data_IF_350805071370
#
_entry.id   IF_350805071370
#
_cell.length_a   1.000
_cell.length_b   1.000
_cell.length_c   1.000
_cell.angle_alpha   90.00
_cell.angle_beta   90.00
_cell.angle_gamma   90.00
#
_symmetry.space_group_name_H-M   'P 1'
#
loop_
_entity.id
_entity.type
_entity.pdbx_description
1 polymer ?
#
# COMPACT_ATOMS: atom_id res chain seq x y z
N UNK A 1 5.93 -13.73 15.86
CA UNK A 1 6.44 -14.76 15.48
C UNK A 1 5.53 -15.12 14.21
N UNK A 2 5.67 -14.96 13.13
CA UNK A 2 4.64 -15.12 12.29
C UNK A 2 4.84 -16.56 11.22
N UNK A 3 4.55 -17.78 11.99
CA UNK A 3 4.72 -19.26 11.29
C UNK A 3 3.49 -20.00 12.31
N UNK A 4 2.30 -19.42 12.19
CA UNK A 4 1.16 -20.72 12.69
C UNK A 4 1.32 -22.22 11.80
N UNK A 5 1.73 -21.74 10.71
CA UNK A 5 1.20 -22.57 9.26
C UNK A 5 -0.27 -22.64 9.41
N UNK A 6 -1.13 -22.30 9.78
CA UNK A 6 -2.28 -22.41 9.43
C UNK A 6 -2.85 -21.79 8.27
N UNK A 7 -3.57 -22.43 7.69
CA UNK A 7 -4.07 -22.23 6.36
C UNK A 7 -5.46 -21.78 6.64
N UNK A 8 -5.95 -20.81 5.94
CA UNK A 8 -7.35 -20.48 5.98
C UNK A 8 -8.09 -20.76 4.64
N UNK A 9 -8.87 -21.70 4.53
CA UNK A 9 -9.81 -21.61 3.23
C UNK A 9 -10.31 -20.24 3.26
N UNK A 10 -10.41 -19.63 2.05
CA UNK A 10 -11.06 -18.38 1.04
C UNK A 10 -12.29 -19.41 -0.04
N UNK A 11 -13.03 -18.79 0.42
CA UNK A 11 -14.11 -18.66 -1.11
C UNK A 11 -13.71 -18.82 -2.68
N UNK A 12 -14.04 -19.53 -3.49
CA UNK A 12 -13.37 -18.77 -4.84
C UNK A 12 -13.03 -17.69 -4.71
N UNK A 13 -12.07 -17.13 -5.64
CA UNK A 13 -12.21 -15.53 -6.22
C UNK A 13 -12.11 -15.79 -7.82
N UNK A 14 -13.00 -15.10 -8.39
CA UNK A 14 -13.57 -14.91 -9.67
C UNK A 14 -12.27 -14.08 -10.10
N UNK A 15 -11.17 -13.93 -10.97
CA UNK A 15 -9.90 -13.19 -11.06
C UNK A 15 -8.77 -14.33 -11.83
N UNK A 16 -8.35 -13.06 -12.50
CA UNK A 16 -7.88 -14.02 -13.90
C UNK A 16 -5.96 -14.30 -12.66
N UNK A 17 -6.02 -15.79 -12.98
CA UNK A 17 -4.80 -16.29 -11.79
C UNK A 17 -3.29 -16.08 -12.44
N UNK A 18 -3.12 -15.51 -13.81
CA UNK A 18 -2.24 -14.64 -13.99
C UNK A 18 -1.89 -13.56 -13.43
N UNK A 19 -2.95 -12.39 -13.38
CA UNK A 19 -3.10 -11.37 -12.33
C UNK A 19 -2.30 -11.63 -11.05
N UNK A 20 -2.58 -12.34 -11.05
CA UNK A 20 -2.70 -13.04 -9.09
C UNK A 20 -0.56 -13.77 -8.69
N UNK A 21 -0.05 -13.83 -10.06
CA UNK A 21 1.23 -14.05 -10.48
C UNK A 21 2.31 -13.16 -10.30
N UNK A 22 1.56 -11.72 -11.16
CA UNK A 22 2.25 -10.73 -11.61
C UNK A 22 1.96 -9.25 -10.95
N UNK A 23 2.30 -9.56 -9.15
CA UNK A 23 2.32 -8.67 -8.39
C UNK A 23 0.85 -8.14 -7.48
N UNK A 24 -0.02 -8.93 -7.70
CA UNK A 24 -1.04 -8.24 -6.61
C UNK A 24 -0.70 -8.81 -5.32
N UNK A 25 -1.36 -8.16 -4.37
CA UNK A 25 -1.02 -8.07 -2.82
C UNK A 25 -2.02 -8.74 -2.11
N UNK A 26 -2.01 -9.59 -1.37
CA UNK A 26 -2.93 -10.04 -0.04
C UNK A 26 -2.50 -10.49 0.98
N UNK A 27 -3.69 -9.40 1.86
CA UNK A 27 -3.21 -8.94 3.19
C UNK A 27 -4.10 -9.41 4.35
N UNK A 28 -4.02 -9.49 5.57
CA UNK A 28 -4.87 -9.43 6.48
C UNK A 28 -4.85 -8.70 6.83
N UNK A 29 -6.42 -7.26 7.98
CA UNK A 29 -6.11 -6.53 8.84
C UNK A 29 -5.72 -6.81 10.03
N UNK A 30 -5.96 -8.13 10.49
CA UNK A 30 -5.99 -8.63 11.63
C UNK A 30 -5.54 -9.67 12.00
N UNK A 31 -4.98 -10.56 13.05
CA UNK A 31 -5.15 -11.87 13.27
C UNK A 31 -6.63 -12.81 12.33
N UNK A 32 -6.61 -13.78 11.92
CA UNK A 32 -7.16 -14.70 11.31
C UNK A 32 -8.19 -15.02 12.15
N UNK A 33 -8.44 -15.08 13.41
CA UNK A 33 -9.30 -15.37 14.16
C UNK A 33 -10.22 -14.13 14.84
N UNK A 34 -9.10 -12.47 14.67
CA UNK A 34 -10.50 -11.70 14.85
C UNK A 34 -11.82 -11.69 14.27
N UNK A 35 -12.51 -11.35 14.65
CA UNK A 35 -14.12 -11.46 14.05
C UNK A 35 -13.88 -9.95 13.10
N UNK A 36 -13.34 -8.98 13.28
CA UNK A 36 -13.25 -7.96 12.33
C UNK A 36 -11.87 -8.07 11.27
N UNK A 37 -11.43 -9.04 11.28
CA UNK A 37 -10.05 -9.71 10.52
C UNK A 37 -10.57 -9.35 9.22
N UNK A 38 -10.31 -8.49 8.18
CA UNK A 38 -10.89 -8.57 6.36
C UNK A 38 -9.23 -9.20 5.95
N UNK A 39 -9.84 -10.04 4.55
CA UNK A 39 -8.36 -10.39 3.54
C UNK A 39 -9.05 -9.16 2.30
N UNK A 40 -7.90 -8.48 2.23
CA UNK A 40 -7.49 -7.71 1.13
C UNK A 40 -7.06 -7.87 -0.23
N UNK A 41 -7.24 -7.96 -1.44
CA UNK A 41 -6.79 -8.19 -2.11
C UNK A 41 -6.72 -7.09 -3.64
N UNK A 42 -5.41 -6.63 -3.47
CA UNK A 42 -5.48 -5.48 -4.66
C UNK A 42 -4.50 -5.70 -5.56
N UNK A 43 -5.82 -5.86 -7.06
CA UNK A 43 -5.19 -5.86 -7.98
C UNK A 43 -4.18 -4.86 -8.53
N UNK A 44 -3.50 -6.15 -9.50
CA UNK A 44 -2.03 -5.09 -9.81
C UNK A 44 -2.25 -4.32 -11.26
N UNK A 45 -2.01 -3.11 -11.03
CA UNK A 45 -2.00 -2.18 -12.55
C UNK A 45 -3.71 -1.77 -12.59
N UNK A 46 -4.53 -2.09 -11.54
CA UNK A 46 -5.73 -1.34 -12.15
C UNK A 46 -6.57 -0.63 -10.66
N UNK A 47 -7.79 0.28 -10.54
CA UNK A 47 -7.76 0.56 -9.29
C UNK A 47 -9.29 -0.43 -9.18
N UNK A 48 -8.72 -1.66 -8.84
CA UNK A 48 -9.74 -2.45 -8.09
C UNK A 48 -9.01 -2.99 -7.17
N UNK A 49 -10.00 -3.23 -5.90
CA UNK A 49 -9.47 -4.48 -4.81
C UNK A 49 -10.39 -5.47 -4.64
N UNK A 50 -10.41 -6.25 -3.87
CA UNK A 50 -11.28 -7.63 -3.37
C UNK A 50 -11.16 -7.79 -1.92
N UNK A 51 -12.39 -8.01 -1.31
CA UNK A 51 -12.18 -7.81 -0.04
C UNK A 51 -13.05 -8.85 0.81
N UNK A 52 -12.86 -9.51 1.70
CA UNK A 52 -13.68 -10.61 2.64
C UNK A 52 -13.45 -10.44 3.72
N UNK A 53 -14.82 -10.09 4.66
CA UNK A 53 -14.72 -10.39 6.16
C UNK A 53 -14.66 -11.68 6.47
N UNK A 54 -13.71 -12.26 7.03
CA UNK A 54 -13.46 -13.78 7.97
C UNK A 54 -14.69 -14.41 8.11
N UNK A 55 -15.37 -13.34 9.25
CA UNK A 55 -15.94 -13.66 10.43
C UNK A 55 -17.02 -12.62 9.71
N UNK A 56 -18.72 -13.71 9.72
CA UNK A 56 -19.72 -12.97 9.85
C UNK A 56 -20.73 -13.66 8.33
N UNK A 57 -21.48 -13.42 7.99
CA UNK A 57 -22.07 -13.83 7.04
C UNK A 57 -21.84 -13.20 5.67
N UNK A 58 -20.52 -12.82 5.35
CA UNK A 58 -19.86 -12.95 4.23
C UNK A 58 -19.70 -13.97 3.44
N UNK A 59 -20.38 -14.64 2.51
CA UNK A 59 -19.71 -15.63 1.67
C UNK A 59 -19.30 -15.46 0.77
N UNK A 60 -19.30 -14.49 -0.14
CA UNK A 60 -18.66 -14.02 -1.22
C UNK A 60 -17.71 -12.51 -0.84
N UNK A 61 -16.68 -13.01 -1.96
CA UNK A 61 -15.61 -11.81 -2.23
C UNK A 61 -16.37 -10.57 -2.70
N UNK A 62 -16.28 -9.20 -2.11
CA UNK A 62 -16.62 -7.93 -2.74
C UNK A 62 -15.94 -7.54 -3.46
N UNK A 63 -16.06 -7.30 -4.88
CA UNK A 63 -15.60 -6.25 -5.24
C UNK A 63 -15.53 -4.67 -5.52
N UNK A 64 -14.40 -4.01 -5.04
CA UNK A 64 -14.52 -2.80 -5.04
C UNK A 64 -13.71 -1.50 -6.00
N UNK A 65 -14.41 -1.26 -6.92
CA UNK A 65 -13.37 0.20 -7.69
C UNK A 65 -13.22 1.40 -7.27
N UNK A 66 -11.93 1.75 -6.67
CA UNK A 66 -11.80 2.68 -6.21
C UNK A 66 -11.19 4.15 -7.13
N UNK A 67 -11.06 5.25 -6.39
CA UNK A 67 -10.68 6.24 -7.02
C UNK A 67 -9.98 7.44 -6.25
N UNK A 68 -8.56 7.06 -6.24
CA UNK A 68 -7.89 7.97 -5.68
C UNK A 68 -6.96 9.18 -6.12
N UNK A 69 -7.43 9.42 -7.15
CA UNK A 69 -6.88 10.44 -8.47
C UNK A 69 -6.36 10.34 -9.32
N UNK A 70 -5.60 10.95 -10.01
CA UNK A 70 -5.14 10.92 -11.36
C UNK A 70 -3.82 11.02 -11.49
N UNK A 71 -2.62 10.91 -12.15
CA UNK A 71 -1.61 10.90 -12.08
C UNK A 71 -1.27 11.08 -13.52
N UNK A 72 0.11 12.06 -14.51
CA UNK A 72 -0.09 12.23 -15.28
C UNK A 72 1.24 11.56 -15.76
N UNK A 73 1.23 11.01 -16.97
CA UNK A 73 2.66 10.17 -17.48
C UNK A 73 2.86 11.13 -18.38
N UNK A 74 4.29 11.44 -18.72
CA UNK A 74 5.02 11.86 -19.45
C UNK A 74 5.58 11.38 -20.58
N UNK A 75 5.15 11.13 -21.21
CA UNK A 75 6.43 10.14 -22.03
C UNK A 75 7.50 11.11 -22.44
N UNK A 76 8.94 10.46 -22.89
CA UNK A 76 10.15 11.35 -22.72
C UNK A 76 9.91 12.44 -23.63
N UNK A 77 11.25 13.71 -23.60
CA UNK A 77 11.49 14.64 -24.43
C UNK A 77 11.08 15.02 -25.11
N UNK A 78 10.46 14.32 -26.06
CA UNK A 78 10.13 14.85 -27.89
C UNK A 78 9.02 14.52 -28.39
N UNK A 79 7.28 15.38 -28.13
CA UNK A 79 6.97 15.30 -29.24
C UNK A 79 5.95 16.67 -28.83
N UNK A 80 5.38 17.42 -29.78
CA UNK A 80 4.19 18.24 -29.95
C UNK A 80 3.07 17.94 -30.70
N UNK A 81 3.66 16.15 -30.31
CA UNK A 81 2.35 15.56 -30.94
C UNK A 81 1.83 14.15 -30.22
N UNK A 82 2.21 14.46 -28.71
CA UNK A 82 2.01 13.19 -28.08
C UNK A 82 1.31 13.96 -26.72
N UNK A 83 0.50 14.38 -26.63
CA UNK A 83 -0.48 14.46 -25.36
C UNK A 83 0.14 13.71 -23.91
N UNK A 84 0.51 14.54 -22.52
CA UNK A 84 0.73 13.34 -21.49
C UNK A 84 -0.32 12.90 -21.08
N UNK A 85 -0.27 11.29 -21.37
CA UNK A 85 -0.92 10.92 -20.78
C UNK A 85 -1.61 10.15 -19.52
N UNK A 86 -3.28 10.89 -19.12
CA UNK A 86 -3.40 11.03 -17.65
C UNK A 86 -4.18 9.29 -17.38
N UNK A 87 -3.56 9.16 -16.37
CA UNK A 87 -3.69 7.92 -15.86
C UNK A 87 -4.53 7.49 -14.33
N UNK A 88 -5.80 6.56 -14.04
CA UNK A 88 -5.52 6.20 -12.65
C UNK A 88 -5.07 6.55 -11.97
N UNK A 89 -4.64 6.17 -10.39
CA UNK A 89 -3.53 6.10 -9.51
C UNK A 89 -4.21 4.84 -8.80
N UNK A 90 -2.83 3.90 -8.94
CA UNK A 90 -3.16 2.78 -8.96
C UNK A 90 -1.93 2.33 -7.40
N UNK A 91 -2.64 1.44 -6.27
CA UNK A 91 -2.27 1.35 -5.36
C UNK A 91 -0.88 0.12 -5.80
N UNK A 92 0.17 0.54 -5.84
CA UNK A 92 1.16 -0.20 -5.92
C UNK A 92 2.06 -0.90 -4.98
N UNK A 93 1.86 -0.58 -3.23
CA UNK A 93 2.80 -1.00 -2.69
C UNK A 93 1.27 -0.63 -1.24
N UNK A 94 1.03 -1.66 -0.40
CA UNK A 94 0.20 -1.76 0.84
C UNK A 94 0.42 -2.21 1.86
N UNK A 95 0.30 -1.98 2.82
CA UNK A 95 0.66 -2.84 4.35
C UNK A 95 -0.42 -2.80 5.26
N UNK A 96 -0.54 -4.28 6.10
CA UNK A 96 -1.40 -3.71 6.73
C UNK A 96 -1.06 -3.06 8.31
N UNK A 97 -1.65 -2.46 9.04
CA UNK A 97 -1.61 -2.50 10.32
C UNK A 97 -2.44 -2.12 11.06
N UNK A 98 -2.94 -2.44 12.58
CA UNK A 98 -3.53 -2.28 13.46
C UNK A 98 -5.08 -2.18 12.59
N UNK A 99 -5.26 -2.87 12.00
CA UNK A 99 -6.76 -3.57 11.44
C UNK A 99 -7.14 -2.28 10.39
N UNK A 100 -6.12 -1.51 9.64
CA UNK A 100 -6.04 -0.90 8.45
C UNK A 100 -5.30 -1.46 7.55
N UNK A 101 -5.44 -0.65 5.94
CA UNK A 101 -4.34 -1.03 5.31
C UNK A 101 -3.89 0.52 4.77
N UNK A 102 -2.85 0.49 4.64
CA UNK A 102 -1.54 1.64 4.82
C UNK A 102 -1.24 1.24 3.32
N UNK A 103 -0.83 2.37 2.11
CA UNK A 103 0.01 2.82 1.08
C UNK A 103 -0.04 4.12 0.74
N UNK A 104 1.21 4.15 -0.11
CA UNK A 104 2.02 5.25 -0.42
C UNK A 104 0.99 6.44 -1.31
N UNK A 105 1.24 7.51 -1.05
CA UNK A 105 0.50 8.05 -1.79
C UNK A 105 1.73 9.22 -2.69
N UNK A 106 1.62 10.09 -4.22
CA UNK A 106 2.89 10.52 -4.55
C UNK A 106 2.78 12.06 -3.51
N UNK A 107 2.40 12.20 -2.44
CA UNK A 107 2.20 13.39 -1.46
C UNK A 107 3.00 12.99 -0.51
N UNK A 108 2.92 13.61 0.52
CA UNK A 108 4.26 13.36 1.96
C UNK A 108 2.33 12.42 2.88
N UNK A 109 1.57 12.60 2.25
CA UNK A 109 0.94 11.72 3.30
C UNK A 109 0.44 10.21 2.61
N UNK A 110 -0.22 9.47 3.69
CA UNK A 110 -0.27 8.29 3.66
C UNK A 110 -1.96 7.68 3.46
N UNK A 111 -2.18 7.09 2.20
CA UNK A 111 -3.61 6.80 1.92
C UNK A 111 -3.27 5.86 2.92
N UNK A 112 -4.49 5.62 3.12
CA UNK A 112 -5.25 4.30 4.21
C UNK A 112 -6.75 3.69 3.66
N UNK A 113 -6.76 2.61 4.11
CA UNK A 113 -8.41 1.63 3.37
C UNK A 113 -8.52 1.31 5.00
N UNK A 114 -9.83 1.81 4.84
CA UNK A 114 -10.95 1.25 6.29
C UNK A 114 -12.48 0.40 6.13
N UNK A 115 -12.14 -1.02 6.87
CA UNK A 115 -13.11 -1.60 6.65
C UNK A 115 -14.32 -1.62 7.88
N UNK A 116 -13.92 -0.80 8.84
CA UNK A 116 -14.85 -0.33 9.80
C UNK A 116 -16.59 -0.48 9.78
N UNK A 117 -16.79 0.92 9.11
CA UNK A 117 -18.11 1.43 8.60
C UNK A 117 -18.76 0.64 7.96
N UNK A 118 -18.18 -0.61 6.88
CA UNK A 118 -19.53 -1.27 5.94
C UNK A 118 -18.30 -1.35 4.34
N UNK A 119 -18.65 -0.69 3.59
CA UNK A 119 -17.54 -0.72 2.26
C UNK A 119 -16.51 0.39 2.86
N UNK A 120 -15.08 -0.64 1.87
CA UNK A 120 -14.43 0.57 1.83
C UNK A 120 -14.54 2.10 2.17
N UNK A 121 -13.98 2.59 3.25
CA UNK A 121 -13.38 3.85 3.07
C UNK A 121 -11.92 3.88 3.08
N UNK A 122 -11.78 4.91 2.10
CA UNK A 122 -10.40 5.59 1.30
C UNK A 122 -10.32 7.03 1.97
N UNK A 123 -8.86 7.42 2.29
CA UNK A 123 -8.62 8.46 2.81
C UNK A 123 -6.98 8.33 2.96
N UNK A 124 -6.65 9.54 3.81
CA UNK A 124 -5.34 9.97 4.08
C UNK A 124 -4.71 10.28 5.25
N UNK A 125 -3.76 10.03 5.87
CA UNK A 125 -3.17 10.53 6.88
C UNK A 125 -2.25 11.38 6.83
N UNK A 126 -2.20 12.55 7.47
CA UNK A 126 -0.64 13.16 7.24
C UNK A 126 0.58 12.01 7.92
N UNK A 127 1.62 12.31 7.26
CA UNK A 127 2.68 11.55 7.54
C UNK A 127 3.79 12.31 7.09
N UNK A 128 4.53 13.17 7.78
CA UNK A 128 5.22 14.00 7.66
C UNK A 128 5.99 13.50 8.01
N UNK A 129 7.75 14.16 7.43
CA UNK A 129 8.91 13.42 7.80
C UNK A 129 9.97 14.42 7.97
N UNK A 130 10.42 14.51 9.16
CA UNK A 130 11.25 15.49 9.43
C UNK A 130 12.49 15.76 8.44
N UNK A 131 12.99 14.48 7.73
CA UNK A 131 14.32 14.72 7.15
C UNK A 131 13.71 14.88 5.64
N UNK A 132 12.91 15.54 5.51
CA UNK A 132 12.84 15.45 4.06
C UNK A 132 13.26 17.01 3.82
N UNK A 133 14.75 16.90 3.91
CA UNK A 133 15.30 18.34 3.39
C UNK A 133 15.55 18.15 1.35
N UNK A 134 15.88 19.43 1.38
CA UNK A 134 15.01 19.71 -0.16
C UNK A 134 15.80 18.87 -1.32
N UNK A 135 16.11 17.66 -0.78
CA UNK A 135 17.05 17.08 -2.20
C UNK A 135 15.72 15.78 -2.32
N UNK A 136 15.44 15.62 -3.18
CA UNK A 136 14.85 14.47 -4.33
C UNK A 136 15.31 13.03 -4.44
N UNK A 137 15.79 12.27 -3.41
CA UNK A 137 16.23 11.58 -3.31
C UNK A 137 15.50 10.44 -4.16
N UNK A 138 15.47 10.40 -5.34
CA UNK A 138 15.68 9.07 -6.01
C UNK A 138 15.88 7.80 -5.26
N UNK A 139 14.37 7.37 -4.81
CA UNK A 139 14.46 5.98 -3.55
C UNK A 139 13.68 5.41 -3.69
N UNK A 140 13.40 4.15 -3.41
CA UNK A 140 11.78 3.11 -3.14
C UNK A 140 11.33 3.33 -1.79
N UNK A 141 10.39 3.38 -1.81
CA UNK A 141 9.80 3.67 -0.37
C UNK A 141 8.48 2.50 -0.19
N UNK A 142 9.28 1.17 0.75
CA UNK A 142 7.94 0.28 1.35
C UNK A 142 7.57 0.66 2.57
N UNK A 143 6.27 -0.03 2.52
CA UNK A 143 5.38 0.33 3.61
C UNK A 143 5.96 -1.44 4.71
N UNK A 144 6.02 -1.36 5.65
CA UNK A 144 6.02 -3.14 6.14
C UNK A 144 5.80 -2.54 7.95
N UNK A 145 4.71 -4.03 8.24
CA UNK A 145 4.42 -4.05 9.42
C UNK A 145 5.21 -4.86 9.89
N UNK A 146 5.58 -5.07 11.34
CA UNK A 146 6.21 -5.64 12.30
C UNK A 146 6.08 -5.08 13.82
N UNK A 147 5.45 -6.13 14.29
CA UNK A 147 5.48 -6.04 15.89
C UNK A 147 4.14 -5.05 16.46
N UNK A 148 3.38 -4.95 15.68
CA UNK A 148 1.41 -4.43 15.39
C UNK A 148 2.66 -2.63 14.96
N UNK A 149 3.47 -2.72 14.54
CA UNK A 149 3.91 -0.83 14.31
C UNK A 149 4.09 -1.18 12.57
N UNK A 150 3.72 -0.07 12.18
CA UNK A 150 4.02 0.54 10.83
C UNK A 150 5.13 0.75 10.69
N UNK A 151 6.00 0.69 9.44
CA UNK A 151 7.70 1.18 9.05
C UNK A 151 7.45 1.23 8.11
N UNK A 152 8.26 2.60 7.36
CA UNK A 152 8.72 2.88 6.15
C UNK A 152 10.03 2.86 6.23
N UNK A 153 10.15 2.10 5.06
CA UNK A 153 11.70 1.36 4.19
C UNK A 153 11.93 2.37 3.15
N UNK A 154 12.87 3.45 3.50
CA UNK A 154 13.67 4.16 2.01
C UNK A 154 14.77 3.32 1.95
N UNK A 155 14.84 2.87 0.39
CA UNK A 155 16.22 2.61 -0.38
C UNK A 155 16.28 3.67 -0.60
N UNK A 156 17.73 3.91 -0.47
CA UNK A 156 18.01 5.54 -1.57
C UNK A 156 19.22 5.11 -2.31
N UNK A 157 18.95 5.26 -3.42
CA UNK A 157 19.40 4.69 -5.10
C UNK A 157 20.62 5.94 -5.30
N UNK A 158 21.56 5.55 -6.29
CA UNK A 158 22.10 6.31 -6.83
C UNK A 158 21.99 6.95 -8.14
N UNK A 159 21.56 8.34 -7.83
CA UNK A 159 21.33 8.91 -9.30
C UNK A 159 21.78 8.50 -11.05
N UNK A 160 22.94 8.35 -10.76
CA UNK A 160 23.54 7.94 -11.87
C UNK A 160 23.46 6.34 -12.26
N UNK A 161 23.22 5.68 -11.47
CA UNK A 161 23.16 3.92 -11.61
C UNK A 161 21.55 3.66 -10.47
N UNK A 162 20.37 3.72 -11.28
CA UNK A 162 19.43 3.27 -10.20
C UNK A 162 19.39 1.84 -9.97
N UNK A 163 20.26 1.17 -10.42
CA UNK A 163 20.39 -0.44 -9.75
C UNK A 163 21.06 -0.62 -8.71
N UNK A 164 21.93 0.66 -8.23
CA UNK A 164 23.03 0.71 -7.19
C UNK A 164 22.17 1.64 -5.73
N UNK A 165 22.28 0.72 -4.83
CA UNK A 165 21.70 1.28 -3.88
C UNK A 165 22.38 2.10 -2.61
N UNK A 166 22.61 3.65 -2.55
CA UNK A 166 23.63 3.88 -1.63
C UNK A 166 23.59 4.26 -0.38
N UNK A 167 22.32 3.83 0.27
CA UNK A 167 21.69 4.02 1.43
C UNK A 167 19.93 3.50 2.11
N UNK A 168 19.94 3.70 3.18
CA UNK A 168 18.77 2.71 3.68
C UNK A 168 18.50 3.57 4.94
N UNK A 169 17.18 3.59 5.30
CA UNK A 169 16.42 5.10 5.85
C UNK A 169 15.91 3.98 6.62
N UNK A 170 14.96 3.72 7.64
CA UNK A 170 13.84 3.32 8.17
C UNK A 170 12.95 3.87 9.26
N UNK A 171 12.11 4.17 9.12
CA UNK A 171 11.22 4.95 10.32
C UNK A 171 9.97 4.27 10.72
N UNK A 172 9.57 4.62 11.94
CA UNK A 172 8.27 3.94 12.65
C UNK A 172 7.06 4.94 12.39
N UNK A 173 6.30 4.42 12.02
CA UNK A 173 4.63 5.36 12.19
C UNK A 173 4.34 5.83 13.74
N UNK A 174 3.87 7.30 14.53
CA UNK A 174 3.78 7.68 15.67
C UNK A 174 2.47 7.85 15.33
N UNK A 175 1.10 7.45 15.40
CA UNK A 175 -0.17 7.33 15.08
C UNK A 175 -0.74 8.38 15.86
N UNK A 176 -0.13 8.41 17.23
CA UNK A 176 -0.84 9.74 17.64
C UNK A 176 -0.71 11.07 17.03
N UNK A 177 0.59 11.37 16.98
CA UNK A 177 0.93 12.49 16.22
C UNK A 177 1.12 12.37 14.76
N UNK A 178 0.42 11.26 14.21
CA UNK A 178 0.45 11.72 12.59
C UNK A 178 1.81 11.47 12.12
N UNK A 179 3.36 11.10 12.37
CA UNK A 179 4.34 11.41 11.78
C UNK A 179 5.44 10.27 11.89
N UNK A 180 6.18 10.51 10.77
CA UNK A 180 7.06 9.19 11.07
C UNK A 180 8.35 9.51 11.71
N UNK A 181 9.11 8.62 12.60
CA UNK A 181 10.12 8.86 13.97
C UNK A 181 11.52 7.72 13.49
N UNK A 182 12.55 8.25 12.91
CA UNK A 182 13.53 7.66 12.45
C UNK A 182 13.77 6.51 13.37
N UNK A 183 14.17 5.42 12.76
CA UNK A 183 14.57 4.50 14.08
C UNK A 183 16.02 4.22 14.42
N UNK A 184 16.77 4.40 15.69
CA UNK A 184 17.96 4.23 15.83
C UNK A 184 18.54 5.91 16.50
N UNK A 185 17.34 6.99 16.54
CA UNK A 185 17.30 7.86 17.11
C UNK A 185 16.83 7.92 18.85
#
# INVERSE_FOLDING_TARGET
SPQSRRKIDLPPLAIDQDLLRHGAHCLLSHEPTDPSCVVLLVEPNTTVIWHLRLAGDQTQWQRHEYDIGSQVYDDDEDDEKHPAWVGKTVIRQISACRGKFYFNLPSTERGVVDFSAGPPAFGSIPAGCHDEGEYTVVGRVFLVESGGELYMVKLLMDEANLNKYTGLSVYVMDFERTRWRRVGD
#
